data_IF_763930911322
#
_entry.id   IF_763930911322
#
_cell.length_a   1.000
_cell.length_b   1.000
_cell.length_c   1.000
_cell.angle_alpha   90.00
_cell.angle_beta   90.00
_cell.angle_gamma   90.00
#
_symmetry.space_group_name_H-M   'P 1'
#
loop_
_entity.id
_entity.type
_entity.pdbx_description
1 polymer ?
#
# COMPACT_ATOMS: atom_id res chain seq x y z
N UNK A 1 16.21 -0.40 10.98
CA UNK A 1 14.79 -1.16 10.18
C UNK A 1 14.09 -0.15 9.17
N UNK A 2 13.97 -0.45 8.11
CA UNK A 2 13.04 0.65 7.25
C UNK A 2 11.60 -0.34 6.92
N UNK A 3 10.93 0.52 7.09
CA UNK A 3 9.54 0.33 6.40
C UNK A 3 8.67 0.99 5.32
N UNK A 4 7.88 0.75 4.79
CA UNK A 4 7.24 1.25 3.49
C UNK A 4 5.67 0.85 3.88
N UNK A 5 5.04 1.36 4.20
CA UNK A 5 3.39 1.75 3.66
C UNK A 5 3.04 2.39 2.52
N UNK A 6 2.11 1.41 1.58
CA UNK A 6 1.79 1.56 0.50
C UNK A 6 0.29 2.17 0.29
N UNK A 7 -0.20 3.53 0.68
CA UNK A 7 -1.86 3.46 0.39
C UNK A 7 -2.25 3.33 -0.28
N UNK A 8 -3.36 2.37 -0.84
CA UNK A 8 -3.68 2.47 -2.12
C UNK A 8 -5.19 2.67 -2.18
N UNK A 9 -5.43 3.92 -1.54
CA UNK A 9 -6.55 4.56 -1.43
C UNK A 9 -6.72 5.36 -2.94
N UNK A 10 -7.90 5.50 -3.56
CA UNK A 10 -8.12 6.80 -4.50
C UNK A 10 -8.00 8.40 -3.58
N UNK A 11 -8.72 8.20 -2.40
CA UNK A 11 -8.83 9.03 -1.89
C UNK A 11 -8.09 9.86 -0.62
N UNK A 12 -7.40 11.49 -0.70
CA UNK A 12 -6.79 11.88 -0.31
C UNK A 12 -7.24 11.46 1.22
N UNK A 13 -6.57 11.47 2.42
CA UNK A 13 -7.00 11.40 3.39
C UNK A 13 -7.82 10.21 4.30
N UNK A 14 -8.08 9.04 3.28
CA UNK A 14 -9.07 8.03 3.16
C UNK A 14 -8.80 7.51 4.45
N UNK A 15 -9.28 6.57 5.13
CA UNK A 15 -9.89 5.70 6.01
C UNK A 15 -8.45 4.66 6.04
N UNK A 16 -7.95 4.39 4.64
CA UNK A 16 -6.96 3.66 4.81
C UNK A 16 -5.46 4.27 5.16
N UNK A 17 -5.34 5.37 4.67
CA UNK A 17 -4.55 6.43 5.07
C UNK A 17 -4.33 6.54 6.55
N UNK A 18 -5.50 7.15 7.37
CA UNK A 18 -5.56 7.31 8.76
C UNK A 18 -5.12 5.54 9.60
N UNK A 19 -5.36 4.41 8.92
CA UNK A 19 -4.99 3.34 9.14
C UNK A 19 -2.89 2.87 9.45
N UNK A 20 -2.69 3.34 8.38
CA UNK A 20 -1.78 3.40 8.02
C UNK A 20 -0.76 4.81 8.61
N UNK A 21 -0.98 5.85 9.37
CA UNK A 21 -0.24 6.76 10.17
C UNK A 21 -0.65 6.32 11.64
N UNK A 22 -1.93 5.60 12.19
CA UNK A 22 -2.21 4.62 13.34
C UNK A 22 -0.45 3.42 13.30
N UNK A 23 -0.63 2.93 12.46
CA UNK A 23 0.26 1.88 12.50
C UNK A 23 1.90 2.46 12.64
N UNK A 24 2.58 3.45 11.67
CA UNK A 24 3.74 4.17 12.04
C UNK A 24 3.72 4.65 13.18
N UNK A 25 2.18 4.98 13.68
CA UNK A 25 3.01 5.55 15.23
C UNK A 25 3.51 4.53 16.37
N UNK A 26 2.71 3.30 16.13
CA UNK A 26 3.19 1.82 16.56
C UNK A 26 4.84 1.41 16.41
N UNK A 27 4.93 1.73 15.11
CA UNK A 27 6.14 1.45 14.85
C UNK A 27 6.95 2.13 15.36
N UNK A 28 7.22 3.71 15.54
CA UNK A 28 7.62 4.77 16.32
C UNK A 28 8.29 4.30 17.60
N UNK A 29 7.30 4.04 18.36
CA UNK A 29 7.17 3.28 19.40
C UNK A 29 8.40 2.25 19.63
N UNK A 30 8.59 1.23 18.46
CA UNK A 30 9.82 0.48 18.61
C UNK A 30 10.70 0.61 17.85
N UNK A 31 11.29 2.15 17.47
CA UNK A 31 12.51 2.58 17.37
C UNK A 31 12.21 1.71 15.31
N UNK A 32 11.41 1.74 15.08
CA UNK A 32 11.20 1.01 13.38
C UNK A 32 11.27 2.47 12.90
N UNK A 33 11.44 2.86 12.05
CA UNK A 33 11.42 4.14 10.89
C UNK A 33 10.72 3.74 9.87
N UNK A 34 9.38 3.84 9.34
CA UNK A 34 8.37 3.65 8.74
C UNK A 34 7.89 5.08 7.76
N UNK A 35 8.18 5.05 6.45
CA UNK A 35 7.77 5.76 5.61
C UNK A 35 5.94 5.56 5.19
N UNK A 36 4.81 6.30 4.93
CA UNK A 36 3.76 6.09 3.85
C UNK A 36 3.87 6.64 2.82
N UNK A 37 3.74 6.06 1.75
CA UNK A 37 3.57 6.13 0.31
C UNK A 37 1.95 6.40 -0.17
N UNK A 38 1.40 7.75 -0.16
CA UNK A 38 0.42 7.71 -0.21
C UNK A 38 -0.19 7.62 -1.97
N UNK A 39 -0.67 6.66 -2.40
CA UNK A 39 -0.91 6.88 -3.75
C UNK A 39 -1.84 8.12 -4.44
N UNK A 40 -3.14 8.06 -3.49
CA UNK A 40 -3.24 9.31 -3.89
C UNK A 40 -2.64 10.98 -4.08
N UNK A 41 -1.86 10.90 -3.15
CA UNK A 41 -1.26 12.22 -3.03
C UNK A 41 -0.12 12.31 -4.02
N UNK A 42 0.74 11.11 -4.35
CA UNK A 42 1.41 10.86 -5.29
C UNK A 42 1.10 9.64 -5.90
N UNK A 43 0.30 10.21 -7.19
CA UNK A 43 -0.19 9.28 -8.36
C UNK A 43 0.94 8.45 -9.22
N UNK A 44 0.74 7.62 -9.62
CA UNK A 44 1.71 6.88 -10.42
C UNK A 44 1.72 6.73 -11.66
N UNK A 45 2.26 7.09 -12.48
CA UNK A 45 1.67 7.01 -14.17
C UNK A 45 1.21 5.71 -14.42
N UNK A 46 -0.19 5.34 -15.12
CA UNK A 46 -0.46 3.92 -15.39
C UNK A 46 0.59 3.14 -16.30
N UNK A 47 0.74 1.94 -15.84
CA UNK A 47 2.04 1.42 -16.51
C UNK A 47 1.91 0.94 -18.10
N UNK A 48 2.64 1.37 -18.97
CA UNK A 48 2.58 1.29 -20.12
C UNK A 48 3.78 0.72 -20.77
N UNK A 49 3.93 -0.47 -20.93
CA UNK A 49 5.57 -0.82 -21.72
C UNK A 49 5.53 -0.15 -23.52
N UNK A 50 4.27 0.50 -24.13
CA UNK A 50 4.51 1.05 -25.30
C UNK A 50 5.21 2.51 -25.44
N UNK A 51 4.96 2.91 -24.08
CA UNK A 51 5.80 4.23 -24.16
C UNK A 51 4.91 5.34 -24.72
N UNK A 52 3.36 4.94 -24.84
CA UNK A 52 2.64 5.68 -25.67
C UNK A 52 2.05 7.10 -24.59
N UNK A 53 1.94 6.25 -22.89
CA UNK A 53 1.21 7.34 -22.01
C UNK A 53 1.95 8.59 -21.94
N UNK A 54 1.16 9.66 -21.77
CA UNK A 54 1.97 10.86 -21.70
C UNK A 54 2.24 11.10 -20.24
N UNK A 55 2.78 11.35 -19.47
CA UNK A 55 3.10 11.62 -17.83
C UNK A 55 4.07 12.65 -17.80
N UNK A 56 3.25 13.81 -16.36
CA UNK A 56 4.15 14.59 -16.02
C UNK A 56 5.73 14.08 -15.76
N UNK A 57 6.55 15.44 -15.75
CA UNK A 57 7.51 15.04 -14.89
C UNK A 57 7.80 14.67 -13.35
N UNK A 58 6.06 15.48 -12.76
CA UNK A 58 6.28 14.59 -11.23
C UNK A 58 5.48 13.65 -11.37
N UNK A 59 4.46 13.13 -12.26
CA UNK A 59 3.91 11.45 -12.26
C UNK A 59 5.41 11.00 -12.04
N UNK A 60 5.94 11.13 -12.87
CA UNK A 60 7.51 10.05 -13.23
C UNK A 60 8.61 9.99 -12.10
N UNK A 61 8.35 11.25 -11.82
CA UNK A 61 8.91 11.17 -10.36
C UNK A 61 8.86 10.28 -8.99
N UNK A 62 7.44 10.73 -9.01
CA UNK A 62 6.60 9.95 -7.91
C UNK A 62 6.66 8.37 -8.17
N UNK A 63 6.91 7.87 -9.89
CA UNK A 63 6.98 6.76 -10.05
C UNK A 63 8.25 6.22 -9.29
N UNK A 64 9.42 6.91 -9.88
CA UNK A 64 10.48 6.78 -9.56
C UNK A 64 10.96 6.49 -7.66
N UNK A 65 10.20 7.93 -7.06
CA UNK A 65 10.46 7.88 -5.71
C UNK A 65 9.78 6.64 -5.15
N UNK A 66 8.81 6.19 -5.34
CA UNK A 66 8.17 4.40 -5.25
C UNK A 66 9.06 3.52 -5.19
N UNK A 67 9.58 3.38 -6.28
CA UNK A 67 10.04 2.37 -6.67
C UNK A 67 11.89 2.17 -5.76
N UNK A 68 12.06 3.74 -5.50
CA UNK A 68 13.27 3.70 -4.60
C UNK A 68 13.12 3.50 -3.60
N UNK A 69 11.93 3.37 -2.67
CA UNK A 69 11.32 3.15 -1.47
C UNK A 69 11.24 1.76 -1.05
N UNK A 70 10.29 1.49 -2.17
CA UNK A 70 10.20 -0.40 -2.09
C UNK A 70 11.42 -1.09 -2.12
N UNK A 71 12.61 -0.67 -2.64
CA UNK A 71 13.61 -0.97 -2.49
C UNK A 71 14.90 -1.16 -1.29
N UNK A 72 14.64 0.01 -0.70
CA UNK A 72 15.23 0.47 0.41
C UNK A 72 14.45 -0.17 1.48
N UNK A 73 13.31 -0.95 1.50
CA UNK A 73 12.65 -1.25 2.85
C UNK A 73 13.09 -2.48 2.97
N UNK A 74 12.76 -2.84 4.19
CA UNK A 74 13.73 -3.92 4.60
C UNK A 74 12.11 -4.86 4.94
N UNK A 75 11.06 -4.30 5.01
CA UNK A 75 9.54 -4.45 4.99
C UNK A 75 8.17 -3.98 4.20
N UNK A 76 7.85 -4.32 3.55
CA UNK A 76 6.50 -3.41 3.33
C UNK A 76 5.17 -3.95 3.68
N UNK A 77 4.28 -2.98 3.77
CA UNK A 77 2.66 -3.03 4.02
C UNK A 77 2.14 -2.74 3.33
N UNK A 78 0.98 -3.25 2.66
CA UNK A 78 -0.31 -2.67 1.64
C UNK A 78 -0.77 -2.55 1.98
N UNK A 79 -1.84 -1.24 1.96
CA UNK A 79 -3.07 -0.96 2.44
C UNK A 79 -4.33 -0.60 1.53
N UNK A 80 -5.17 -0.86 1.03
CA UNK A 80 -6.06 -1.17 0.34
C UNK A 80 -7.94 -0.85 1.29
N UNK A 81 -8.54 -0.01 0.24
CA UNK A 81 -9.51 0.29 0.38
C UNK A 81 -10.28 -1.47 -0.04
N UNK A 82 -12.13 -2.01 0.23
CA UNK A 82 -12.19 -2.60 -0.43
C UNK A 82 -13.25 -2.24 -1.15
N UNK A 83 -12.51 -2.18 -2.59
CA UNK A 83 -13.92 -2.36 -3.86
C UNK A 83 -13.97 -2.93 -4.79
N UNK A 84 -15.48 -3.51 -4.52
CA UNK A 84 -16.26 -4.55 -5.50
C UNK A 84 -15.52 -6.03 -4.50
N UNK A 85 -15.22 -5.91 -3.26
CA UNK A 85 -14.91 -7.53 -3.02
C UNK A 85 -12.99 -7.40 -3.06
N UNK A 86 -12.40 -6.34 -3.56
CA UNK A 86 -11.13 -6.63 -3.71
C UNK A 86 -10.13 -5.47 -4.08
N UNK A 87 -8.84 -5.48 -3.94
CA UNK A 87 -8.17 -4.58 -3.56
C UNK A 87 -8.22 -3.01 -4.91
N UNK A 88 -8.03 -1.91 -4.79
CA UNK A 88 -7.92 -1.06 -5.50
C UNK A 88 -7.29 -1.23 -7.10
N UNK A 89 -7.64 -0.63 -7.71
CA UNK A 89 -6.76 -0.57 -9.37
C UNK A 89 -5.43 0.32 -9.14
N UNK A 90 -5.47 1.85 -8.31
CA UNK A 90 -4.15 1.92 -8.33
C UNK A 90 -3.25 1.88 -7.40
N UNK A 91 -3.83 0.84 -6.52
CA UNK A 91 -2.74 -0.09 -5.78
C UNK A 91 -2.01 -1.55 -6.65
N UNK A 92 -3.00 -2.00 -7.80
CA UNK A 92 -2.60 -3.05 -8.63
C UNK A 92 -2.02 -2.67 -9.78
N UNK A 93 -2.14 -0.81 -9.78
CA UNK A 93 -0.97 -0.30 -10.76
C UNK A 93 0.18 -0.01 -9.98
N UNK A 94 0.05 0.64 -8.70
CA UNK A 94 1.71 0.44 -8.57
C UNK A 94 2.87 -0.80 -8.02
N UNK A 95 1.58 -1.62 -7.57
CA UNK A 95 2.43 -3.00 -7.91
C UNK A 95 2.88 -3.36 -9.37
N UNK A 96 2.29 -3.33 -10.10
CA UNK A 96 2.74 -3.28 -11.45
C UNK A 96 4.07 -2.44 -11.92
N UNK A 97 4.15 -1.66 -11.21
CA UNK A 97 5.53 -0.93 -11.75
C UNK A 97 6.81 -1.13 -11.16
N UNK A 98 6.42 -2.52 -9.77
CA UNK A 98 7.51 -3.13 -9.11
C UNK A 98 7.82 -4.56 -9.28
N UNK A 99 8.61 -5.22 -9.62
CA UNK A 99 9.27 -6.76 -9.46
C UNK A 99 9.48 -7.21 -8.36
N UNK A 100 9.79 -8.80 -8.80
CA UNK A 100 10.67 -9.63 -7.44
C UNK A 100 11.67 -8.76 -6.40
N UNK A 101 12.32 -8.05 -7.23
CA UNK A 101 13.69 -7.64 -7.05
C UNK A 101 13.36 -6.61 -5.47
N UNK A 102 11.74 -6.24 -5.84
CA UNK A 102 12.06 -4.81 -4.72
C UNK A 102 11.32 -5.85 -3.41
N UNK A 103 10.62 -7.17 -3.65
CA UNK A 103 9.42 -7.89 -2.52
C UNK A 103 10.26 -8.97 -2.40
N UNK A 104 11.16 -9.75 -3.09
CA UNK A 104 11.35 -10.80 -2.52
C UNK A 104 11.80 -10.97 -1.00
N UNK A 105 11.70 -12.08 -0.50
CA UNK A 105 12.27 -12.37 0.37
C UNK A 105 11.55 -11.40 2.46
N UNK A 106 11.47 -10.22 1.58
CA UNK A 106 10.81 -9.36 2.43
C UNK A 106 9.29 -9.61 3.03
N UNK A 107 9.15 -9.30 4.44
CA UNK A 107 7.60 -9.59 5.21
C UNK A 107 6.97 -8.17 4.92
N UNK A 108 6.04 -8.74 4.16
CA UNK A 108 4.53 -8.14 3.82
C UNK A 108 3.67 -8.11 4.16
N UNK A 109 3.17 -6.92 4.97
CA UNK A 109 2.06 -7.13 6.00
C UNK A 109 0.87 -5.54 4.73
N UNK A 110 -0.06 -6.97 5.27
CA UNK A 110 -1.83 -6.41 4.24
C UNK A 110 -2.59 -6.10 5.52
N UNK A 111 -3.02 -4.55 4.94
CA UNK A 111 -4.28 -3.55 5.76
C UNK A 111 -5.20 -3.53 4.71
N UNK A 112 -5.94 -3.59 5.22
CA UNK A 112 -7.77 -3.12 4.28
C UNK A 112 -8.79 -2.70 5.50
N UNK A 113 -9.65 -1.74 4.46
CA UNK A 113 -10.58 -0.88 4.92
C UNK A 113 -11.90 -0.97 4.40
N UNK A 114 -13.02 -0.60 4.85
CA UNK A 114 -14.29 -0.92 4.15
C UNK A 114 -15.33 -0.15 4.66
N UNK A 115 -16.45 0.43 3.81
CA UNK A 115 -17.17 1.16 4.24
C UNK A 115 -18.71 0.17 4.70
N UNK A 116 -18.57 -0.87 4.04
CA UNK A 116 -19.51 -1.98 4.76
C UNK A 116 -19.52 -3.07 5.35
N UNK A 117 -19.92 -4.18 5.07
CA UNK A 117 -18.76 -5.28 5.85
C UNK A 117 -17.93 -5.30 6.11
N UNK A 118 -17.10 -5.82 7.40
CA UNK A 118 -15.39 -5.78 7.06
C UNK A 118 -15.05 -7.02 6.73
N UNK A 119 -14.64 -6.90 5.59
CA UNK A 119 -14.61 -7.86 4.47
C UNK A 119 -12.35 -8.44 4.66
N UNK A 120 -11.89 -9.94 4.02
CA UNK A 120 -10.53 -10.03 4.08
C UNK A 120 -10.44 -10.59 2.93
N UNK A 121 -11.17 -10.20 1.77
CA UNK A 121 -11.61 -10.70 0.43
C UNK A 121 -9.90 -10.12 -0.16
N UNK A 122 -10.09 -8.84 -0.48
CA UNK A 122 -9.25 -7.88 -0.75
C UNK A 122 -7.80 -8.07 -0.31
N UNK A 123 -7.69 -8.49 1.05
CA UNK A 123 -6.04 -8.67 1.41
C UNK A 123 -5.82 -10.27 1.12
N UNK A 124 -6.87 -11.42 1.04
CA UNK A 124 -6.52 -12.73 0.64
C UNK A 124 -6.18 -12.67 -1.02
N UNK A 125 -6.10 -11.72 -1.91
CA UNK A 125 -6.12 -11.12 -3.27
C UNK A 125 -4.80 -10.65 -3.53
N UNK A 126 -4.41 -9.80 -2.20
CA UNK A 126 -3.31 -9.36 -2.20
C UNK A 126 -1.81 -10.44 -1.93
N UNK A 127 -2.47 -11.32 -1.09
CA UNK A 127 -1.60 -12.31 -0.93
C UNK A 127 -0.99 -13.50 -1.98
N UNK A 128 -1.80 -13.52 -3.01
CA UNK A 128 -1.83 -13.73 -4.40
C UNK A 128 -0.27 -13.43 -5.18
N UNK A 129 -0.52 -11.99 -4.84
CA UNK A 129 0.51 -10.77 -5.59
C UNK A 129 1.13 -10.95 -4.98
N UNK A 130 1.64 -10.80 -3.66
CA UNK A 130 2.67 -10.63 -2.50
C UNK A 130 4.08 -12.39 -2.83
N UNK A 131 2.90 -13.49 -3.03
CA UNK A 131 3.49 -14.73 -3.42
C UNK A 131 4.12 -14.44 -4.68
N UNK A 132 3.18 -13.82 -5.66
CA UNK A 132 4.04 -14.14 -7.28
C UNK A 132 4.87 -13.65 -7.80
N UNK A 133 5.45 -12.21 -6.20
CA UNK A 133 6.63 -11.46 -6.31
C UNK A 133 7.48 -11.83 -5.20
N UNK A 134 7.36 -13.06 -4.83
CA UNK A 134 7.68 -13.92 -3.92
C UNK A 134 8.47 -13.55 -2.24
N UNK A 135 7.49 -12.32 -2.23
CA UNK A 135 7.63 -12.08 -0.39
C UNK A 135 6.89 -12.56 0.09
N UNK A 136 6.99 -12.40 1.60
CA UNK A 136 6.36 -13.00 2.74
C UNK A 136 5.43 -12.85 3.15
N UNK A 137 3.91 -12.66 2.74
CA UNK A 137 2.86 -12.52 3.45
C UNK A 137 2.64 -12.88 4.61
N UNK A 138 2.94 -11.80 5.67
CA UNK A 138 2.86 -12.59 7.09
C UNK A 138 1.28 -12.56 7.41
N UNK A 139 1.36 -13.72 8.32
CA UNK A 139 0.09 -15.04 8.62
C UNK A 139 -1.37 -13.55 8.95
N UNK A 140 -0.73 -12.86 9.95
CA UNK A 140 -1.54 -11.68 10.66
C UNK A 140 -1.82 -10.73 9.42
N UNK A 141 -3.27 -9.99 9.39
CA UNK A 141 -3.82 -9.12 8.29
C UNK A 141 -4.54 -8.34 9.18
N UNK A 142 -5.12 -6.84 9.16
CA UNK A 142 -6.05 -6.07 9.69
C UNK A 142 -6.82 -5.45 8.48
N UNK A 143 -8.27 -5.85 8.70
CA UNK A 143 -9.41 -5.06 7.92
C UNK A 143 -10.01 -4.90 9.20
N UNK A 144 -10.24 -3.10 8.65
CA UNK A 144 -11.07 -1.80 9.32
C UNK A 144 -12.18 -1.99 8.71
N UNK A 145 -13.07 -1.30 9.31
CA UNK A 145 -14.51 -0.80 9.20
C UNK A 145 -14.19 0.87 9.62
N UNK A 146 -14.83 1.52 8.91
CA UNK A 146 -14.87 2.91 8.36
C UNK A 146 -15.68 3.76 9.99
N UNK A 147 -16.56 2.81 10.74
CA UNK A 147 -16.91 3.52 11.62
C UNK A 147 -15.74 3.03 12.97
N UNK A 148 -14.62 2.41 12.44
CA UNK A 148 -13.48 1.57 13.96
C UNK A 148 -12.88 3.14 14.16
N UNK A 149 -12.49 3.35 15.50
CA UNK A 149 -11.77 4.14 16.50
C UNK A 149 -10.69 4.61 15.56
N UNK A 150 -10.01 4.29 14.56
CA UNK A 150 -8.65 4.64 13.97
C UNK A 150 -8.62 5.34 12.99
N UNK A 151 -10.24 5.42 12.12
CA UNK A 151 -10.46 6.37 11.24
C UNK A 151 -11.27 7.77 12.03
N UNK A 152 -11.51 7.46 13.39
CA UNK A 152 -11.63 9.31 13.38
C UNK A 152 -10.51 9.87 14.27
N UNK A 153 -9.65 9.21 14.79
CA UNK A 153 -8.77 9.83 15.84
C UNK A 153 -7.21 10.92 14.92
N UNK A 154 -8.09 10.75 13.24
CA UNK A 154 -6.78 11.67 12.47
C UNK A 154 -7.47 12.77 11.86
N UNK A 155 -8.73 13.08 11.69
CA UNK A 155 -9.67 13.97 11.55
C UNK A 155 -9.52 15.63 12.46
#
# INVERSE_FOLDING_TARGET
MKGLIVVGSAQVGSHTNALAKYLTGQFDNHDVDVDIFDLAERPLNQLDFSGTTHSTEEIKANTKAFQDKAMEADFLIFGTPNYHGSYSGILKNALDHINMEYVKMKPVGLIGNSGGIVSSEPLSHLRVIVRSLLGIAVPTQIATHDSDPVSYTHL
#
